data_IF_901821671970
#
_entry.id   IF_901821671970
#
_cell.length_a   1.000
_cell.length_b   1.000
_cell.length_c   1.000
_cell.angle_alpha   90.00
_cell.angle_beta   90.00
_cell.angle_gamma   90.00
#
_symmetry.space_group_name_H-M   'P 1'
#
loop_
_entity.id
_entity.type
_entity.pdbx_description
1 polymer ?
#
# COMPACT_ATOMS: atom_id res chain seq x y z
N UNK A 1 6.01 27.83 10.91
CA UNK A 1 5.57 26.15 10.71
C UNK A 1 5.53 25.72 9.45
N UNK A 2 6.12 24.41 9.49
CA UNK A 2 5.81 23.66 8.28
C UNK A 2 5.08 23.00 8.02
N UNK A 3 4.28 22.46 7.14
CA UNK A 3 3.25 21.54 6.74
C UNK A 3 3.49 20.62 5.75
N UNK A 4 2.51 19.49 5.63
CA UNK A 4 3.11 18.71 4.59
C UNK A 4 1.41 18.44 4.66
N UNK A 5 1.38 18.08 3.09
CA UNK A 5 -0.52 17.64 2.29
C UNK A 5 0.31 16.66 1.53
N UNK A 6 -0.24 15.84 1.40
CA UNK A 6 -0.25 14.51 0.33
C UNK A 6 -1.44 14.80 -0.40
N UNK A 7 -1.65 15.11 -2.07
CA UNK A 7 -2.35 15.64 -2.72
C UNK A 7 -3.54 14.25 -3.28
N UNK A 8 -3.05 13.10 -3.07
CA UNK A 8 -3.40 11.94 -3.56
C UNK A 8 -2.96 10.75 -2.50
N UNK A 9 -3.29 10.46 -1.45
CA UNK A 9 -3.57 9.29 -0.83
C UNK A 9 -4.59 8.03 -0.51
N UNK A 10 -4.51 6.72 -0.70
CA UNK A 10 -5.26 5.85 -0.48
C UNK A 10 -5.77 5.96 0.33
N UNK A 11 -5.29 6.68 2.22
CA UNK A 11 -6.15 6.77 3.35
C UNK A 11 -6.67 8.35 2.98
N UNK A 12 -7.46 8.55 3.85
CA UNK A 12 -7.92 9.53 4.24
C UNK A 12 -7.13 10.35 5.32
N UNK A 13 -6.42 11.71 5.05
CA UNK A 13 -5.38 12.50 5.55
C UNK A 13 -5.98 13.62 5.98
N UNK A 14 -5.04 14.47 6.90
CA UNK A 14 -5.82 15.71 7.10
C UNK A 14 -5.20 16.60 5.85
N UNK A 15 -6.10 17.95 5.46
CA UNK A 15 -4.81 19.32 4.46
C UNK A 15 -3.90 19.58 4.95
N UNK A 16 -3.36 19.38 6.18
CA UNK A 16 -2.54 19.91 6.38
C UNK A 16 -1.59 19.21 7.81
N UNK A 17 -0.75 18.71 7.82
CA UNK A 17 -0.05 18.13 8.68
C UNK A 17 1.37 18.80 9.25
N UNK A 18 1.08 19.40 10.56
CA UNK A 18 2.65 20.19 11.21
C UNK A 18 3.78 19.04 10.86
N UNK A 19 4.71 19.53 10.35
CA UNK A 19 6.00 18.58 10.67
C UNK A 19 7.12 18.89 11.25
N UNK A 20 7.32 20.16 11.51
CA UNK A 20 8.25 21.07 11.54
C UNK A 20 7.76 22.39 11.98
N UNK A 21 8.34 22.95 13.44
CA UNK A 21 8.08 24.43 13.26
C UNK A 21 9.32 24.90 14.14
N UNK A 22 9.71 26.09 13.97
CA UNK A 22 10.98 27.12 14.86
C UNK A 22 10.53 28.30 15.48
N UNK A 23 10.61 28.73 16.60
CA UNK A 23 10.26 29.77 17.53
C UNK A 23 11.38 30.66 17.60
N UNK A 24 11.60 31.74 16.81
CA UNK A 24 12.58 32.75 16.53
C UNK A 24 12.47 34.50 17.16
N UNK A 25 13.00 35.04 17.90
CA UNK A 25 12.75 36.38 17.62
C UNK A 25 13.76 37.06 17.03
N UNK A 26 13.28 38.09 17.24
CA UNK A 26 13.76 38.55 15.53
C UNK A 26 13.55 40.46 16.37
N UNK A 27 14.95 41.32 15.82
CA UNK A 27 15.09 42.60 16.20
C UNK A 27 14.44 43.40 14.48
N UNK A 28 13.75 44.49 14.94
CA UNK A 28 13.46 45.01 13.63
C UNK A 28 14.63 45.61 12.77
N UNK A 29 13.82 44.86 11.79
CA UNK A 29 14.76 44.57 10.35
C UNK A 29 15.88 43.22 10.53
N UNK A 30 16.08 42.43 11.28
CA UNK A 30 16.78 41.64 11.53
C UNK A 30 16.39 40.25 10.34
N UNK A 31 17.34 39.68 10.20
CA UNK A 31 16.47 38.37 8.78
C UNK A 31 17.42 37.04 9.49
N UNK A 32 16.73 35.98 9.50
CA UNK A 32 17.36 34.52 9.64
C UNK A 32 17.20 33.66 9.26
N UNK A 33 17.96 33.05 8.47
CA UNK A 33 17.91 31.67 7.80
C UNK A 33 17.74 30.53 8.78
N UNK A 34 15.97 29.58 8.79
CA UNK A 34 15.56 28.38 9.37
C UNK A 34 15.86 27.31 8.17
N UNK A 35 16.50 26.10 8.54
CA UNK A 35 16.20 25.28 7.90
C UNK A 35 15.24 24.11 8.49
N UNK A 36 14.54 23.32 7.68
CA UNK A 36 13.59 22.39 8.38
C UNK A 36 14.42 20.96 7.61
N UNK A 37 14.79 19.82 8.13
CA UNK A 37 14.79 18.53 7.37
C UNK A 37 13.62 17.90 7.04
N UNK A 38 12.97 16.87 6.27
CA UNK A 38 11.90 16.46 6.47
C UNK A 38 13.18 14.80 6.13
N UNK A 39 12.55 13.98 6.55
CA UNK A 39 12.55 12.47 6.59
C UNK A 39 11.04 11.60 5.78
N UNK A 40 11.72 10.32 5.42
CA UNK A 40 10.55 9.79 4.85
C UNK A 40 9.06 9.65 5.93
N UNK A 41 9.39 9.55 6.92
CA UNK A 41 8.69 9.85 8.34
C UNK A 41 7.69 10.84 8.22
N UNK A 42 8.04 11.97 7.82
CA UNK A 42 6.93 13.31 7.92
C UNK A 42 6.50 12.89 6.46
N UNK A 43 6.64 12.75 5.53
CA UNK A 43 5.61 12.25 4.53
C UNK A 43 4.56 10.99 4.73
N UNK A 44 5.03 10.14 5.44
CA UNK A 44 4.10 9.01 6.30
C UNK A 44 2.85 9.30 7.04
N UNK A 45 1.80 7.81 6.48
CA UNK A 45 0.69 7.64 7.68
C UNK A 45 1.03 6.62 8.41
N UNK A 46 0.67 5.94 9.36
CA UNK A 46 0.36 4.88 10.27
C UNK A 46 -0.83 3.69 9.12
N UNK A 47 -0.43 2.78 8.43
CA UNK A 47 -0.94 1.97 7.76
C UNK A 47 -1.65 0.38 8.74
N UNK A 48 -3.18 0.49 9.22
CA UNK A 48 -3.20 -0.29 10.58
C UNK A 48 -3.29 -1.40 9.81
N UNK A 49 -3.43 -1.74 8.73
CA UNK A 49 -3.44 -3.01 7.70
C UNK A 49 -2.32 -3.79 7.43
N UNK A 50 -1.25 -2.41 7.23
CA UNK A 50 0.29 -3.29 7.33
C UNK A 50 1.11 -2.88 8.16
N UNK A 51 0.19 -2.81 9.89
CA UNK A 51 1.05 -2.52 10.94
C UNK A 51 2.05 -1.44 10.87
N UNK A 52 2.01 -0.64 10.17
CA UNK A 52 3.57 0.24 9.86
C UNK A 52 2.93 1.50 9.75
N UNK A 53 4.36 2.31 9.40
CA UNK A 53 4.25 3.67 8.70
C UNK A 53 4.98 3.20 7.16
N UNK A 54 3.96 4.21 6.10
CA UNK A 54 3.77 4.13 4.61
C UNK A 54 4.22 5.23 4.15
N UNK A 55 4.59 5.96 3.26
CA UNK A 55 4.84 6.97 2.53
C UNK A 55 4.50 6.31 1.01
N UNK A 56 3.67 7.27 0.47
CA UNK A 56 2.83 7.01 -1.14
C UNK A 56 3.85 7.71 -1.87
N UNK A 57 4.44 6.82 -3.01
CA UNK A 57 4.90 7.71 -4.08
C UNK A 57 3.75 9.06 -4.57
N UNK A 58 4.35 10.31 -4.88
CA UNK A 58 3.34 11.19 -5.52
C UNK A 58 3.76 12.85 -5.03
N UNK A 59 2.94 13.55 -5.00
CA UNK A 59 2.88 14.71 -5.25
C UNK A 59 2.70 15.31 -3.81
N UNK A 60 3.93 15.83 -3.18
CA UNK A 60 3.14 16.64 -2.04
C UNK A 60 3.01 17.96 -1.76
N UNK A 61 2.48 19.17 -1.11
CA UNK A 61 2.58 20.31 -0.75
C UNK A 61 2.92 20.55 0.84
N UNK A 62 4.59 21.44 0.65
CA UNK A 62 5.08 21.76 1.29
C UNK A 62 4.95 23.41 1.28
N UNK A 63 4.24 23.57 2.95
CA UNK A 63 3.83 25.02 3.22
C UNK A 63 4.39 25.65 4.25
N UNK A 64 5.00 26.59 4.45
CA UNK A 64 5.08 27.43 5.44
C UNK A 64 4.25 28.69 5.78
N UNK A 65 4.21 28.89 7.05
CA UNK A 65 3.52 30.29 7.73
C UNK A 65 3.86 30.05 9.16
N UNK A 66 2.93 31.53 9.19
CA UNK A 66 2.83 31.58 11.13
C UNK A 66 1.85 30.89 11.80
N UNK A 67 1.05 30.50 10.81
CA UNK A 67 0.27 29.21 11.67
C UNK A 67 -0.12 28.19 10.71
N UNK A 68 -1.67 27.63 10.84
CA UNK A 68 -2.16 27.30 9.72
C UNK A 68 -3.03 27.72 8.85
N UNK A 69 -3.32 28.92 8.92
CA UNK A 69 -4.43 29.69 8.65
C UNK A 69 -3.41 31.00 7.72
N UNK A 70 -2.37 31.07 7.94
CA UNK A 70 -1.41 31.94 7.46
C UNK A 70 -0.11 31.34 6.80
N UNK A 71 -0.70 30.37 5.93
CA UNK A 71 0.29 29.96 5.04
C UNK A 71 0.84 31.29 3.97
N UNK A 72 2.52 31.08 3.94
CA UNK A 72 2.81 32.42 3.00
C UNK A 72 3.79 31.90 1.77
N UNK A 73 4.18 30.41 1.92
CA UNK A 73 4.64 29.62 0.83
C UNK A 73 4.49 28.42 1.24
N UNK A 74 4.38 27.96 -0.47
CA UNK A 74 3.94 26.36 -0.87
C UNK A 74 4.61 25.84 -1.80
N UNK A 75 5.15 25.21 -1.86
CA UNK A 75 5.77 24.70 -2.95
C UNK A 75 5.29 23.25 -3.09
N UNK A 76 5.38 22.38 -4.12
CA UNK A 76 4.74 21.56 -4.61
C UNK A 76 5.97 20.67 -5.35
N UNK A 77 6.58 19.67 -4.62
CA UNK A 77 7.10 18.54 -4.57
C UNK A 77 6.66 16.80 -5.04
N UNK A 78 7.52 16.53 -5.63
CA UNK A 78 7.11 15.10 -5.98
C UNK A 78 8.14 14.35 -5.36
N UNK A 79 7.59 13.27 -4.73
CA UNK A 79 8.54 12.27 -3.58
C UNK A 79 8.25 10.77 -4.17
N UNK A 80 9.37 10.13 -4.67
CA UNK A 80 9.64 8.80 -4.87
C UNK A 80 9.81 8.28 -3.84
N UNK A 81 9.24 6.91 -2.86
CA UNK A 81 9.57 6.11 -1.94
C UNK A 81 9.48 4.92 -2.07
N UNK A 82 9.60 4.73 -3.69
CA UNK A 82 9.15 3.35 -4.21
C UNK A 82 8.11 2.69 -4.17
N UNK A 83 7.58 1.59 -4.77
CA UNK A 83 6.63 0.85 -4.79
C UNK A 83 5.97 -0.07 -3.28
N UNK A 84 5.36 0.40 -2.84
CA UNK A 84 5.09 -0.30 -1.51
C UNK A 84 5.05 -1.87 -2.01
N UNK A 85 5.33 -2.88 -0.88
CA UNK A 85 5.34 -4.25 -0.86
C UNK A 85 4.30 -4.39 -0.29
N UNK A 86 2.98 -5.48 -0.56
CA UNK A 86 2.22 -6.45 -0.38
C UNK A 86 2.37 -6.89 0.30
N UNK A 87 2.65 -6.94 2.02
CA UNK A 87 2.23 -8.09 2.70
C UNK A 87 1.64 -9.00 2.37
N UNK A 88 1.57 -10.48 1.45
CA UNK A 88 0.74 -10.88 1.74
C UNK A 88 0.03 -12.14 2.86
N UNK A 89 -1.18 -12.16 3.44
CA UNK A 89 -2.03 -12.93 4.45
C UNK A 89 -3.04 -13.67 3.65
N UNK A 90 -3.32 -14.96 4.40
CA UNK A 90 -4.90 -15.43 4.24
C UNK A 90 -5.67 -14.38 4.45
N UNK A 91 -5.78 -13.34 5.11
CA UNK A 91 -7.05 -12.44 4.97
C UNK A 91 -7.02 -11.29 3.35
N UNK A 92 -5.57 -11.29 2.97
CA UNK A 92 -5.40 -10.55 2.04
C UNK A 92 -6.16 -10.51 0.87
N UNK A 93 -6.92 -9.05 0.41
CA UNK A 93 -7.91 -9.62 -0.73
C UNK A 93 -7.61 -9.92 -2.28
N UNK A 94 -8.36 -10.64 -3.08
CA UNK A 94 -8.21 -11.14 -4.58
C UNK A 94 -7.46 -10.12 -5.17
N UNK A 95 -8.00 -9.01 -5.02
CA UNK A 95 -7.72 -7.33 -5.41
C UNK A 95 -6.62 -7.04 -5.49
N UNK A 96 -5.63 -6.99 -4.01
CA UNK A 96 -4.78 -6.85 -3.54
C UNK A 96 -3.90 -7.83 -4.76
N UNK A 97 -3.82 -9.15 -4.75
CA UNK A 97 -3.20 -10.66 -5.11
C UNK A 97 -3.21 -9.78 -6.72
N UNK A 98 -4.19 -9.48 -7.60
CA UNK A 98 -4.15 -8.76 -8.32
C UNK A 98 -3.76 -8.10 -9.28
N UNK A 99 -3.21 -6.87 -8.14
CA UNK A 99 -2.23 -5.52 -8.49
C UNK A 99 -0.87 -5.75 -8.37
N UNK A 100 -0.07 -6.53 -7.77
CA UNK A 100 1.13 -7.51 -7.63
C UNK A 100 1.20 -8.72 -8.75
N UNK A 101 2.02 -7.91 -9.98
CA UNK A 101 2.50 -9.00 -10.70
C UNK A 101 3.17 -10.37 -10.37
N UNK A 102 4.39 -10.57 -9.45
CA UNK A 102 4.45 -12.03 -8.60
C UNK A 102 3.40 -12.73 -8.27
N UNK A 103 3.00 -11.60 -7.48
CA UNK A 103 1.21 -12.87 -6.61
C UNK A 103 0.45 -13.23 -7.52
N UNK A 104 0.20 -11.97 -8.50
CA UNK A 104 -0.88 -12.73 -10.18
C UNK A 104 -0.18 -14.02 -10.50
N UNK A 105 0.98 -13.68 -11.32
CA UNK A 105 1.17 -14.88 -11.72
C UNK A 105 1.48 -16.46 -10.73
N UNK A 106 1.77 -16.56 -9.98
CA UNK A 106 1.47 -17.52 -8.78
C UNK A 106 0.52 -18.28 -8.32
N UNK A 107 -0.41 -16.81 -8.53
CA UNK A 107 -1.95 -17.28 -8.35
C UNK A 107 -2.28 -18.30 -9.48
N UNK A 108 -1.89 -17.74 -10.88
CA UNK A 108 -2.57 -18.33 -12.17
C UNK A 108 -2.12 -19.92 -12.55
N UNK A 109 -0.70 -20.14 -11.72
CA UNK A 109 0.20 -21.21 -12.20
C UNK A 109 -0.53 -22.41 -11.48
N UNK A 110 -0.94 -21.30 -10.04
CA UNK A 110 -1.55 -22.43 -8.51
C UNK A 110 -3.24 -23.07 -9.33
N UNK A 111 -3.81 -21.95 -9.67
CA UNK A 111 -5.09 -22.59 -10.07
C UNK A 111 -4.80 -23.35 -11.49
N UNK A 112 -3.64 -23.41 -12.16
CA UNK A 112 -3.48 -23.86 -13.51
C UNK A 112 -3.58 -25.54 -12.98
N UNK A 113 -2.33 -25.60 -12.39
CA UNK A 113 -1.94 -26.81 -11.66
C UNK A 113 -3.56 -27.82 -10.80
N UNK A 114 -3.99 -26.84 -10.29
CA UNK A 114 -5.77 -27.62 -9.56
C UNK A 114 -6.45 -27.63 -10.66
N UNK A 115 -6.54 -26.77 -11.49
CA UNK A 115 -7.39 -27.18 -13.24
C UNK A 115 -7.31 -28.75 -13.83
N UNK A 116 -6.28 -28.79 -13.47
CA UNK A 116 -5.46 -30.48 -14.16
C UNK A 116 -6.14 -31.49 -13.26
N UNK A 117 -6.91 -31.57 -12.13
CA UNK A 117 -7.80 -32.67 -11.35
C UNK A 117 -8.87 -32.78 -11.65
N UNK A 118 -9.65 -31.81 -11.45
CA UNK A 118 -10.92 -31.21 -12.35
C UNK A 118 -11.76 -30.68 -13.26
N UNK A 119 -12.81 -31.22 -13.11
CA UNK A 119 -13.82 -30.95 -14.41
C UNK A 119 -14.43 -29.50 -14.72
N UNK A 120 -15.12 -28.74 -13.84
CA UNK A 120 -15.37 -27.60 -13.77
C UNK A 120 -14.33 -26.75 -13.30
N UNK A 121 -13.20 -25.89 -14.60
CA UNK A 121 -12.05 -25.34 -14.71
C UNK A 121 -12.16 -23.62 -13.89
N UNK A 122 -11.88 -23.09 -13.37
CA UNK A 122 -11.71 -21.36 -12.73
C UNK A 122 -10.52 -20.85 -13.29
N UNK A 123 -10.91 -19.98 -14.29
CA UNK A 123 -9.73 -18.81 -14.55
C UNK A 123 -9.71 -17.62 -14.36
N UNK A 124 -8.92 -16.91 -13.92
CA UNK A 124 -8.57 -15.75 -13.50
C UNK A 124 -9.14 -14.69 -14.79
N UNK A 125 -10.69 -14.85 -15.08
CA UNK A 125 -10.90 -13.97 -16.07
C UNK A 125 -11.68 -12.75 -14.98
N UNK A 126 -12.24 -11.68 -16.11
CA UNK A 126 -12.54 -10.38 -15.61
C UNK A 126 -14.19 -10.48 -14.68
N UNK A 127 -14.95 -11.67 -14.88
CA UNK A 127 -16.09 -11.92 -14.37
C UNK A 127 -15.68 -12.83 -13.12
N UNK A 128 -14.86 -13.41 -13.02
CA UNK A 128 -14.59 -13.95 -11.44
C UNK A 128 -13.72 -13.17 -10.94
N UNK A 129 -12.85 -12.48 -11.23
CA UNK A 129 -12.10 -11.52 -10.15
C UNK A 129 -12.78 -9.99 -10.11
N UNK A 130 -13.92 -9.53 -10.90
CA UNK A 130 -14.66 -8.79 -10.55
C UNK A 130 -15.57 -8.93 -9.03
N UNK A 131 -16.21 -10.48 -9.40
CA UNK A 131 -17.07 -11.03 -8.68
C UNK A 131 -16.13 -11.02 -7.11
N UNK A 132 -15.07 -11.72 -7.05
CA UNK A 132 -14.34 -12.18 -5.98
C UNK A 132 -13.15 -10.81 -5.58
N UNK A 133 -13.06 -9.55 -6.06
CA UNK A 133 -12.46 -8.35 -5.73
C UNK A 133 -11.79 -8.22 -4.48
N UNK A 134 -13.28 -8.11 -4.04
CA UNK A 134 -13.32 -7.81 -2.40
C UNK A 134 -13.59 -8.86 -1.24
N UNK A 135 -12.76 -10.13 -1.67
CA UNK A 135 -13.19 -11.02 -1.19
C UNK A 135 -11.69 -11.76 -0.18
N UNK A 136 -11.55 -11.99 0.85
CA UNK A 136 -10.43 -12.89 1.68
C UNK A 136 -9.79 -13.46 0.79
N UNK A 137 -8.83 -14.26 0.52
CA UNK A 137 -8.09 -15.27 -0.56
C UNK A 137 -8.35 -16.53 0.09
N UNK A 138 -8.38 -16.42 1.91
CA UNK A 138 -9.24 -17.66 2.40
C UNK A 138 -10.42 -18.08 1.90
N UNK A 139 -11.37 -17.22 1.87
CA UNK A 139 -13.04 -17.02 1.61
C UNK A 139 -13.07 -17.50 -0.12
N UNK A 140 -11.88 -16.86 -0.78
CA UNK A 140 -12.26 -17.29 -2.43
C UNK A 140 -11.38 -19.10 -2.47
N UNK A 141 -10.30 -19.48 -2.04
CA UNK A 141 -10.30 -21.06 -1.92
C UNK A 141 -11.48 -22.09 -1.09
N UNK A 142 -11.98 -21.52 0.22
CA UNK A 142 -12.80 -21.77 1.02
C UNK A 142 -14.21 -22.40 -0.30
N UNK A 143 -14.25 -21.88 -1.23
CA UNK A 143 -15.74 -21.82 -2.45
C UNK A 143 -15.22 -23.10 -3.11
N UNK A 144 -14.07 -23.16 -3.21
CA UNK A 144 -13.11 -24.58 -4.19
C UNK A 144 -13.55 -25.54 -3.19
N UNK A 145 -14.26 -26.71 -3.34
CA UNK A 145 -14.29 -28.01 -2.66
C UNK A 145 -12.56 -28.86 -2.48
N UNK A 146 -12.71 -29.10 -1.16
CA UNK A 146 -11.01 -30.21 -1.00
C UNK A 146 -10.81 -31.14 -2.03
N UNK A 147 -11.53 -31.69 -3.13
CA UNK A 147 -11.40 -32.22 -4.48
C UNK A 147 -10.45 -31.13 -5.44
N UNK A 148 -10.39 -29.40 -5.81
CA UNK A 148 -9.46 -28.92 -5.83
C UNK A 148 -8.19 -28.51 -6.02
N UNK A 149 -8.42 -28.78 -4.12
CA UNK A 149 -7.15 -28.53 -3.33
C UNK A 149 -6.14 -29.67 -3.48
N UNK A 150 -6.59 -30.97 -4.02
CA UNK A 150 -6.10 -31.95 -3.89
C UNK A 150 -5.50 -32.60 -2.48
N UNK A 151 -7.09 -32.61 -1.60
CA UNK A 151 -7.05 -32.92 -0.23
C UNK A 151 -6.25 -31.58 1.18
N UNK A 152 -5.38 -30.81 0.28
CA UNK A 152 -4.76 -29.75 1.17
C UNK A 152 -5.84 -28.77 1.38
N UNK A 153 -5.84 -28.05 2.96
CA UNK A 153 -6.41 -26.99 3.06
C UNK A 153 -6.47 -25.75 2.62
N UNK A 154 -7.33 -25.24 2.71
CA UNK A 154 -7.21 -23.40 2.24
C UNK A 154 -5.32 -22.65 2.85
N UNK A 155 -5.77 -23.22 4.06
CA UNK A 155 -4.83 -22.14 4.31
C UNK A 155 -3.47 -23.05 4.06
N UNK A 156 -2.97 -24.02 3.90
CA UNK A 156 -1.78 -25.14 3.31
C UNK A 156 -1.36 -23.89 1.81
N UNK A 157 -2.42 -24.21 0.91
CA UNK A 157 -2.52 -23.70 -0.28
C UNK A 157 -2.13 -21.93 -0.19
N UNK A 158 -2.62 -21.30 0.65
CA UNK A 158 -2.31 -19.93 0.56
C UNK A 158 -0.85 -19.83 1.20
N UNK A 159 -0.58 -20.52 2.28
CA UNK A 159 0.73 -20.58 2.89
C UNK A 159 1.82 -20.72 1.73
N UNK A 160 1.60 -21.71 1.02
CA UNK A 160 2.33 -22.06 0.02
C UNK A 160 2.52 -21.09 -1.46
N UNK A 161 1.49 -20.31 -1.19
CA UNK A 161 1.53 -19.53 -2.40
C UNK A 161 2.26 -17.59 -1.97
N UNK A 162 1.51 -17.95 -0.69
CA UNK A 162 2.82 -16.61 -0.47
C UNK A 162 3.89 -16.55 -0.04
N UNK A 163 4.23 -17.98 0.43
CA UNK A 163 6.01 -18.44 0.25
C UNK A 163 6.57 -18.37 -0.81
N UNK A 164 5.68 -19.10 -2.41
CA UNK A 164 6.46 -18.60 -3.84
C UNK A 164 6.31 -17.29 -4.11
N UNK A 165 5.32 -16.61 -3.92
CA UNK A 165 5.90 -14.72 -4.15
C UNK A 165 6.81 -14.44 -3.11
N UNK A 166 6.68 -14.36 -1.81
CA UNK A 166 8.54 -13.73 -1.67
C UNK A 166 9.39 -14.40 -1.96
N UNK A 167 9.58 -15.58 -2.85
CA UNK A 167 10.37 -15.66 -3.58
C UNK A 167 10.78 -15.00 -4.97
N UNK A 168 9.76 -15.55 -5.64
CA UNK A 168 9.76 -14.77 -7.01
C UNK A 168 10.06 -12.91 -6.83
N UNK A 169 9.68 -12.39 -6.07
CA UNK A 169 10.30 -11.07 -5.64
C UNK A 169 11.79 -10.73 -5.14
N UNK A 170 12.33 -11.78 -4.85
CA UNK A 170 13.83 -12.04 -4.26
C UNK A 170 14.34 -12.38 -5.59
N UNK A 171 13.95 -12.58 -7.04
CA UNK A 171 14.88 -12.71 -7.59
C UNK A 171 14.70 -11.92 -9.10
#
# INVERSE_FOLDING_TARGET
QLYVHDEKCTWTRPEKELKAFAKVELEPGEKRKITFELEERDFSYYNTKYNRWVAETGFFQISLGSSSKDLRITERLHCDFGKEEITFHKFSLLSEWMSDPAAKRELEHCLNEMNEHVTDKVYLNEEFVGFWADFPMIKVFQMFGQQWMNERSPDEVINELIAKVNQARNE
#
